data_IF_038413318485
#
_entry.id   IF_038413318485
#
_cell.length_a   1.000
_cell.length_b   1.000
_cell.length_c   1.000
_cell.angle_alpha   90.00
_cell.angle_beta   90.00
_cell.angle_gamma   90.00
#
_symmetry.space_group_name_H-M   'P 1'
#
loop_
_entity.id
_entity.type
_entity.pdbx_description
1 polymer ?
#
# COMPACT_ATOMS: atom_id res chain seq x y z
N UNK A 1 -19.22 6.26 -22.23
CA UNK A 1 -18.77 7.53 -22.02
C UNK A 1 -17.31 8.05 -21.99
N UNK A 2 -17.73 9.46 -22.92
CA UNK A 2 -16.11 10.27 -22.93
C UNK A 2 -15.20 10.52 -21.68
N UNK A 3 -13.91 10.03 -21.58
CA UNK A 3 -12.97 10.32 -20.44
C UNK A 3 -12.63 11.64 -20.60
N UNK A 4 -13.14 12.34 -19.28
CA UNK A 4 -12.93 13.95 -19.20
C UNK A 4 -11.55 14.00 -18.45
N UNK A 5 -10.82 15.52 -18.80
CA UNK A 5 -9.94 15.50 -17.78
C UNK A 5 -9.82 15.51 -16.70
N UNK A 6 -10.78 16.28 -15.91
CA UNK A 6 -11.80 16.39 -14.72
C UNK A 6 -11.94 14.56 -14.07
N UNK A 7 -12.56 14.07 -14.99
CA UNK A 7 -12.90 12.67 -14.35
C UNK A 7 -11.36 11.69 -13.96
N UNK A 8 -10.24 11.99 -15.04
CA UNK A 8 -8.84 11.49 -14.59
C UNK A 8 -7.94 12.66 -13.61
N UNK A 9 -8.04 13.41 -13.14
CA UNK A 9 -7.45 14.24 -11.96
C UNK A 9 -8.12 13.89 -11.27
N UNK A 10 -9.50 13.91 -10.91
CA UNK A 10 -9.63 13.07 -10.00
C UNK A 10 -10.03 11.68 -9.71
N UNK A 11 -9.72 10.68 -10.32
CA UNK A 11 -8.86 9.19 -10.03
C UNK A 11 -7.60 8.81 -9.30
N UNK A 12 -7.01 10.06 -9.98
CA UNK A 12 -5.50 10.61 -9.77
C UNK A 12 -5.23 11.22 -8.43
N UNK A 13 -6.16 11.88 -8.08
CA UNK A 13 -6.14 12.30 -6.70
C UNK A 13 -6.80 11.14 -5.67
N UNK A 14 -7.23 9.68 -5.89
CA UNK A 14 -7.95 8.77 -5.38
C UNK A 14 -7.25 7.92 -4.77
N UNK A 15 -6.30 7.32 -6.15
CA UNK A 15 -5.81 6.80 -6.39
C UNK A 15 -4.21 6.87 -5.65
N UNK A 16 -3.39 7.77 -6.41
CA UNK A 16 -2.16 8.26 -6.06
C UNK A 16 -1.52 7.70 -8.00
N UNK A 17 -2.59 7.01 -8.70
CA UNK A 17 -2.15 6.44 -9.87
C UNK A 17 -1.29 7.45 -10.95
N UNK A 18 -0.49 6.98 -11.96
CA UNK A 18 0.07 8.00 -13.03
C UNK A 18 -1.36 8.23 -13.48
N UNK A 19 -0.96 9.50 -14.59
CA UNK A 19 -2.08 9.99 -15.07
C UNK A 19 -2.60 9.19 -16.35
N UNK A 20 -1.39 8.91 -17.16
CA UNK A 20 -1.92 7.79 -18.12
C UNK A 20 -2.50 6.55 -17.56
N UNK A 21 -2.22 5.89 -16.41
CA UNK A 21 -2.83 4.52 -15.75
C UNK A 21 -4.36 5.22 -15.47
N UNK A 22 -4.39 6.55 -15.00
CA UNK A 22 -5.98 6.65 -14.50
C UNK A 22 -6.34 6.92 -15.70
N UNK A 23 -6.01 7.22 -17.29
CA UNK A 23 -6.58 7.33 -18.42
C UNK A 23 -6.94 6.44 -18.66
N UNK A 24 -6.32 5.48 -18.80
CA UNK A 24 -6.41 4.05 -19.24
C UNK A 24 -7.42 3.07 -18.67
N UNK A 25 -7.54 3.37 -17.44
CA UNK A 25 -8.40 2.34 -16.40
C UNK A 25 -10.03 3.43 -16.75
N UNK A 26 -10.00 4.44 -16.71
CA UNK A 26 -11.42 5.05 -17.31
C UNK A 26 -11.49 5.02 -18.50
N UNK A 27 -10.98 4.74 -19.83
CA UNK A 27 -11.24 4.28 -20.69
C UNK A 27 -11.49 2.66 -20.67
N UNK A 28 -11.06 2.09 -20.07
CA UNK A 28 -11.47 0.16 -19.86
C UNK A 28 -12.39 0.08 -19.07
N UNK A 29 -13.19 1.19 -18.49
CA UNK A 29 -14.01 0.84 -17.25
C UNK A 29 -15.69 1.85 -18.20
N UNK A 30 -15.24 2.36 -19.01
CA UNK A 30 -16.41 3.56 -20.13
C UNK A 30 -16.52 4.72 -18.62
N UNK A 31 -15.85 5.38 -18.12
CA UNK A 31 -15.48 6.39 -17.25
C UNK A 31 -16.55 5.97 -15.94
N UNK A 32 -16.63 5.03 -15.86
CA UNK A 32 -16.90 4.46 -14.73
C UNK A 32 -16.11 4.49 -13.40
N UNK A 33 -15.78 5.72 -12.21
CA UNK A 33 -14.93 5.75 -11.20
C UNK A 33 -14.51 4.16 -10.46
N UNK A 34 -15.71 3.77 -10.41
CA UNK A 34 -15.61 2.87 -8.94
C UNK A 34 -15.07 1.68 -9.64
N UNK A 35 -15.14 1.27 -11.04
CA UNK A 35 -14.39 -0.08 -11.44
C UNK A 35 -13.11 0.45 -12.33
N UNK A 36 -12.89 1.78 -11.97
CA UNK A 36 -11.97 2.09 -12.66
C UNK A 36 -10.78 2.38 -11.48
N UNK A 37 -10.86 2.67 -10.18
CA UNK A 37 -10.32 2.40 -9.22
C UNK A 37 -9.98 0.67 -8.61
N UNK A 38 -10.34 -0.13 -9.72
CA UNK A 38 -10.22 -1.70 -9.31
C UNK A 38 -9.37 -1.96 -10.07
N UNK A 39 -9.41 -1.39 -11.30
CA UNK A 39 -8.81 -1.72 -12.54
C UNK A 39 -7.45 -1.32 -12.11
N UNK A 40 -7.22 -0.19 -11.33
CA UNK A 40 -5.94 0.56 -10.77
C UNK A 40 -5.25 -0.44 -9.84
N UNK A 41 -6.45 -0.78 -9.17
CA UNK A 41 -5.77 -1.72 -8.10
C UNK A 41 -5.25 -3.47 -8.42
N UNK A 42 -6.10 -3.95 -9.49
CA UNK A 42 -5.79 -5.13 -9.99
C UNK A 42 -4.41 -5.22 -10.80
N UNK A 43 -4.37 -3.90 -11.45
CA UNK A 43 -3.06 -3.81 -12.04
C UNK A 43 -1.32 -3.64 -11.52
N UNK A 44 -1.93 -2.57 -9.99
CA UNK A 44 -0.80 -2.44 -9.24
C UNK A 44 -0.52 -4.04 -8.82
N UNK A 45 -1.53 -4.75 -7.97
CA UNK A 45 -1.32 -6.17 -8.09
C UNK A 45 -0.28 -7.08 -8.72
N UNK A 46 -0.94 -7.00 -10.14
CA UNK A 46 -0.03 -7.73 -11.08
C UNK A 46 1.33 -7.23 -11.19
N UNK A 47 1.77 -5.78 -11.47
CA UNK A 47 2.91 -5.31 -11.22
C UNK A 47 3.92 -5.50 -9.79
N UNK A 48 3.71 -5.10 -9.08
CA UNK A 48 3.72 -5.95 -7.84
C UNK A 48 4.62 -7.40 -8.05
N UNK A 49 3.86 -8.35 -8.70
CA UNK A 49 4.28 -9.64 -8.43
C UNK A 49 5.49 -9.95 -9.38
N UNK A 50 5.09 -9.13 -10.16
CA UNK A 50 6.36 -9.09 -11.71
C UNK A 50 7.88 -8.49 -11.15
N UNK A 51 7.64 -7.40 -9.57
CA UNK A 51 8.67 -7.30 -9.17
C UNK A 51 9.40 -7.88 -8.04
N UNK A 52 8.58 -9.17 -7.33
CA UNK A 52 8.59 -9.79 -6.11
C UNK A 52 10.09 -10.13 -6.22
N UNK A 53 10.92 -10.88 -7.26
CA UNK A 53 12.00 -11.35 -6.95
C UNK A 53 12.84 -10.37 -7.18
N UNK A 54 12.85 -9.35 -7.26
CA UNK A 54 13.69 -8.38 -7.17
C UNK A 54 14.53 -8.08 -5.75
N UNK A 55 15.55 -8.06 -5.35
CA UNK A 55 16.64 -7.72 -4.23
C UNK A 55 16.55 -6.00 -3.71
N UNK A 56 15.35 -6.50 -2.21
CA UNK A 56 15.05 -5.52 -1.63
C UNK A 56 15.89 -5.26 -0.63
N UNK A 57 17.43 -4.99 -0.87
CA UNK A 57 18.40 -4.99 0.18
C UNK A 57 18.55 -3.64 1.35
N UNK A 58 17.97 -2.55 0.54
CA UNK A 58 17.77 -1.16 1.88
C UNK A 58 16.35 -1.08 2.63
N UNK A 59 16.10 -0.42 3.29
CA UNK A 59 14.64 -0.31 3.98
C UNK A 59 14.80 0.16 4.98
N UNK A 60 13.86 0.05 6.16
CA UNK A 60 13.95 0.56 7.33
C UNK A 60 13.45 -0.19 8.68
N UNK A 61 14.10 -0.25 9.63
CA UNK A 61 13.53 -1.26 10.81
C UNK A 61 13.13 0.75 11.73
N UNK A 62 11.98 -0.24 12.32
CA UNK A 62 11.07 0.57 13.35
C UNK A 62 10.66 0.13 14.85
N UNK A 63 10.56 0.55 15.81
CA UNK A 63 10.23 0.24 17.10
C UNK A 63 8.21 1.20 17.55
N UNK A 64 8.14 0.24 17.76
CA UNK A 64 6.70 0.88 18.74
C UNK A 64 6.40 0.22 20.08
N UNK A 65 5.84 0.91 21.05
CA UNK A 65 5.81 0.72 22.07
C UNK A 65 4.90 0.87 22.59
N UNK A 66 3.99 -0.24 23.68
CA UNK A 66 2.58 0.48 24.23
C UNK A 66 2.98 1.66 25.15
N UNK A 67 1.70 2.59 25.63
CA UNK A 67 1.72 3.47 26.57
C UNK A 67 1.98 3.10 28.02
N UNK A 68 1.79 1.57 28.47
CA UNK A 68 2.00 0.81 29.61
C UNK A 68 3.29 0.46 29.89
N UNK A 69 4.43 0.31 28.67
CA UNK A 69 5.47 -0.54 28.30
C UNK A 69 5.56 -1.80 28.88
N UNK A 70 4.44 -2.35 28.64
CA UNK A 70 4.70 -4.00 28.85
C UNK A 70 4.28 -4.30 27.42
N UNK A 71 4.15 -4.13 26.26
CA UNK A 71 4.16 -4.59 24.95
C UNK A 71 5.30 -3.53 23.90
N UNK A 72 6.13 -4.24 23.54
CA UNK A 72 6.86 -3.95 22.01
C UNK A 72 6.70 -4.43 20.95
N UNK A 73 6.99 -4.12 20.11
CA UNK A 73 7.47 -4.44 18.32
C UNK A 73 8.78 -3.99 17.50
N UNK A 74 9.27 -4.70 17.03
CA UNK A 74 10.71 -4.39 16.04
C UNK A 74 9.87 -4.57 14.74
N UNK A 75 9.68 -3.88 14.02
CA UNK A 75 9.22 -4.26 12.18
C UNK A 75 10.58 -3.85 11.31
N UNK A 76 11.19 -4.98 10.06
CA UNK A 76 11.85 -4.38 9.55
C UNK A 76 11.07 -4.15 8.11
N UNK A 77 10.93 -3.52 7.15
CA UNK A 77 10.40 -3.25 5.98
C UNK A 77 11.41 -3.09 5.09
N UNK A 78 11.44 -3.55 4.44
CA UNK A 78 13.07 -3.89 3.08
C UNK A 78 12.38 -2.89 1.78
N UNK A 79 13.15 -1.82 0.92
CA UNK A 79 12.89 -1.74 0.05
C UNK A 79 14.06 -2.15 -1.02
N UNK A 80 13.93 -1.85 -2.27
CA UNK A 80 14.86 -1.58 -3.27
C UNK A 80 16.24 -0.68 -3.40
N UNK A 81 15.51 0.60 -2.52
CA UNK A 81 16.79 1.78 -2.80
C UNK A 81 16.55 2.22 -1.32
N UNK A 82 17.83 3.00 -1.32
CA UNK A 82 17.90 4.19 0.07
C UNK A 82 16.93 5.25 -0.42
N UNK A 83 16.68 5.32 -1.63
CA UNK A 83 15.74 7.30 -2.13
C UNK A 83 14.53 6.46 -0.99
N UNK A 84 13.98 5.32 -1.49
CA UNK A 84 12.30 4.66 -0.76
C UNK A 84 12.63 4.45 0.53
N UNK A 85 13.65 4.44 1.10
CA UNK A 85 13.97 4.39 2.50
C UNK A 85 13.40 5.84 3.49
N UNK A 86 14.56 6.92 2.58
CA UNK A 86 14.15 7.72 3.14
C UNK A 86 12.80 8.83 2.64
N UNK A 87 11.36 7.88 1.79
CA UNK A 87 10.65 8.64 1.68
C UNK A 87 9.61 9.08 2.47
N UNK A 88 8.86 10.08 2.57
CA UNK A 88 8.68 10.41 3.96
C UNK A 88 7.14 9.40 3.88
N UNK A 89 6.68 8.89 2.76
CA UNK A 89 5.31 8.37 2.38
C UNK A 89 5.85 6.83 2.59
N UNK A 90 6.82 6.34 2.59
CA UNK A 90 6.92 4.71 2.85
C UNK A 90 7.48 4.54 4.38
N UNK A 91 7.98 6.12 5.24
CA UNK A 91 8.06 6.06 6.70
C UNK A 91 6.90 5.71 7.06
N UNK A 92 5.71 6.38 6.45
CA UNK A 92 4.41 6.74 7.25
C UNK A 92 3.72 5.32 7.21
N UNK A 93 3.94 4.88 6.12
CA UNK A 93 3.28 3.44 5.61
C UNK A 93 4.05 2.29 6.60
N UNK A 94 5.45 2.44 7.24
CA UNK A 94 5.98 1.73 7.98
C UNK A 94 5.85 1.84 9.11
N UNK A 95 5.54 3.02 10.02
CA UNK A 95 4.92 3.12 11.04
C UNK A 95 3.89 2.59 11.62
N UNK A 96 2.41 2.85 10.19
CA UNK A 96 1.46 2.47 10.94
C UNK A 96 1.29 0.68 10.63
N UNK A 97 2.42 0.13 9.72
CA UNK A 97 2.63 -1.25 9.87
C UNK A 97 3.06 -1.70 11.29
N UNK A 98 3.97 -1.03 12.09
CA UNK A 98 4.73 -1.40 13.40
C UNK A 98 3.44 -0.94 14.30
N UNK A 99 2.24 -0.35 14.20
CA UNK A 99 1.01 0.39 14.95
C UNK A 99 0.51 -0.80 15.09
N UNK A 100 0.11 -1.37 13.55
CA UNK A 100 -0.77 -2.67 13.74
C UNK A 100 -0.22 -3.85 13.95
N UNK A 101 1.05 -3.86 14.25
CA UNK A 101 2.28 -5.56 14.38
C UNK A 101 2.31 -4.95 16.10
N UNK A 102 1.72 -3.96 16.72
CA UNK A 102 2.22 -3.57 18.26
C UNK A 102 0.64 -4.47 19.05
N UNK A 103 -0.51 -4.66 18.29
CA UNK A 103 -1.67 -4.80 18.58
C UNK A 103 -2.43 -5.97 17.37
N UNK A 104 -1.34 -6.66 16.84
CA UNK A 104 -2.02 -7.82 16.14
C UNK A 104 -1.94 -9.13 17.34
N UNK A 105 -2.89 -10.37 17.08
CA UNK A 105 -3.42 -11.73 17.57
C UNK A 105 -2.32 -12.51 16.88
N UNK A 106 -2.02 -12.13 15.13
CA UNK A 106 -1.64 -13.18 14.72
C UNK A 106 -0.24 -14.24 15.00
N UNK A 107 -0.44 -15.28 15.10
CA UNK A 107 0.62 -16.25 15.47
C UNK A 107 2.23 -16.25 14.63
N UNK A 108 2.21 -16.10 12.78
CA UNK A 108 3.01 -15.47 11.96
C UNK A 108 2.75 -14.17 11.12
N UNK A 109 3.56 -14.20 10.44
CA UNK A 109 3.81 -13.26 9.17
C UNK A 109 2.96 -13.67 8.54
N UNK A 110 2.00 -14.45 7.68
CA UNK A 110 1.65 -15.09 6.72
C UNK A 110 -0.10 -14.82 7.40
N UNK A 111 -0.70 -15.25 8.63
CA UNK A 111 -1.34 -14.33 9.00
C UNK A 111 -1.25 -13.18 9.58
N UNK A 112 -0.19 -12.66 10.12
CA UNK A 112 -0.32 -11.16 10.12
C UNK A 112 -1.10 -10.32 8.68
N UNK A 113 0.14 -11.04 7.36
CA UNK A 113 -0.45 -10.14 6.38
C UNK A 113 -1.73 -10.33 5.21
N UNK A 114 -2.60 -11.44 5.90
CA UNK A 114 -3.97 -11.55 5.98
C UNK A 114 -5.06 -10.96 6.72
N UNK A 115 -4.36 -10.48 7.71
CA UNK A 115 -5.45 -8.96 7.90
C UNK A 115 -5.90 -8.19 7.67
N UNK A 116 -7.08 -7.59 8.18
CA UNK A 116 -7.82 -6.51 7.60
C UNK A 116 -6.49 -5.05 7.40
N UNK A 117 -6.23 -4.52 7.11
CA UNK A 117 -5.21 -3.01 7.14
C UNK A 117 -6.11 -1.96 7.80
N UNK A 118 -5.35 -1.71 9.12
CA UNK A 118 -6.34 -0.70 9.86
C UNK A 118 -6.45 0.57 9.67
N UNK A 119 -5.71 0.92 8.58
CA UNK A 119 -6.10 2.46 7.76
C UNK A 119 -6.86 2.34 6.73
N UNK A 120 -7.45 1.19 6.04
CA UNK A 120 -8.51 1.17 5.39
C UNK A 120 -8.42 -0.66 5.45
N UNK A 121 -9.68 -1.14 5.93
CA UNK A 121 -10.44 -2.01 5.65
C UNK A 121 -10.75 -2.88 4.97
N UNK A 122 -10.87 -2.24 3.81
CA UNK A 122 -11.39 -2.74 2.39
C UNK A 122 -10.00 -3.68 1.60
N UNK A 123 -8.63 -3.34 2.50
CA UNK A 123 -7.25 -4.24 2.13
C UNK A 123 -7.17 -5.00 3.41
N UNK A 124 -5.87 -5.86 2.75
CA UNK A 124 -5.32 -6.35 3.86
C UNK A 124 -4.18 -6.15 4.26
N UNK A 125 -3.22 -6.00 4.93
CA UNK A 125 -1.68 -5.71 5.36
C UNK A 125 -0.46 -6.29 3.99
N UNK A 126 -1.21 -7.06 3.29
CA UNK A 126 -0.55 -7.36 2.18
C UNK A 126 -0.95 -6.93 0.86
N UNK A 127 -1.97 -6.19 0.90
CA UNK A 127 -2.43 -5.57 -0.27
C UNK A 127 -2.41 -3.98 -0.01
N UNK A 128 -1.93 -3.52 1.19
CA UNK A 128 -1.53 -2.08 1.58
C UNK A 128 -0.32 -1.62 0.84
#
# INVERSE_FOLDING_TARGET
MAVTAAMVKELREMTGAGMMDCKKALAATDGDMDKAVEFLREKGLAGAEKKAGRIAAEGIVVTDLTADEKKAVVVEVNAETDFVAKNAKFQAYVAQVAAQALTTTAADMDAFMEEKWAADETLTVKEA
#
